data_IF_910060587838
#
_entry.id   IF_910060587838
#
_cell.length_a   1.000
_cell.length_b   1.000
_cell.length_c   1.000
_cell.angle_alpha   90.00
_cell.angle_beta   90.00
_cell.angle_gamma   90.00
#
_symmetry.space_group_name_H-M   'P 1'
#
loop_
_entity.id
_entity.type
_entity.pdbx_description
1 polymer ?
#
# COMPACT_ATOMS: atom_id res chain seq x y z
N UNK A 1 13.90 16.07 19.06
CA UNK A 1 15.11 15.48 18.99
C UNK A 1 14.50 13.82 19.72
N UNK A 2 15.09 12.56 19.61
CA UNK A 2 14.22 11.80 19.83
C UNK A 2 13.50 11.69 21.39
N UNK A 3 14.57 12.68 21.48
CA UNK A 3 14.36 12.39 23.58
C UNK A 3 13.12 12.86 23.62
N UNK A 4 12.33 14.11 22.83
CA UNK A 4 11.18 14.94 22.69
C UNK A 4 10.39 14.26 22.33
N UNK A 5 10.27 13.05 21.40
CA UNK A 5 9.15 12.07 20.97
C UNK A 5 8.83 10.95 22.50
N UNK A 6 10.24 10.90 23.07
CA UNK A 6 9.74 10.24 24.11
C UNK A 6 8.85 10.35 25.45
N UNK A 7 9.14 11.80 25.47
CA UNK A 7 8.38 12.70 26.38
C UNK A 7 7.35 13.17 26.16
N UNK A 8 6.73 13.15 24.80
CA UNK A 8 5.31 13.30 24.01
C UNK A 8 4.42 12.54 24.00
N UNK A 9 5.19 10.88 23.85
CA UNK A 9 4.26 9.49 23.71
C UNK A 9 3.73 9.63 24.66
N UNK A 10 2.35 8.71 24.82
CA UNK A 10 1.65 8.49 25.98
C UNK A 10 1.44 7.35 25.94
N UNK A 11 1.98 6.11 25.12
CA UNK A 11 1.68 5.20 24.83
C UNK A 11 3.19 4.71 23.46
N UNK A 12 3.45 3.71 23.44
CA UNK A 12 4.51 2.68 22.55
C UNK A 12 3.48 1.49 21.72
N UNK A 13 2.84 1.81 20.58
CA UNK A 13 2.24 1.17 19.94
C UNK A 13 3.53 -0.59 19.59
N UNK A 14 4.27 -1.18 20.27
CA UNK A 14 4.96 -2.00 19.55
C UNK A 14 5.09 -2.84 18.88
N UNK A 15 3.53 -3.23 19.73
CA UNK A 15 3.26 -4.65 18.85
C UNK A 15 3.14 -4.50 17.28
N UNK A 16 1.80 -4.13 17.41
CA UNK A 16 1.58 -3.39 15.61
C UNK A 16 2.76 -2.93 14.96
N UNK A 17 3.39 -1.92 15.37
CA UNK A 17 4.44 -1.46 14.56
C UNK A 17 5.54 -3.03 14.52
N UNK A 18 5.57 -3.27 14.77
CA UNK A 18 6.68 -4.96 15.03
C UNK A 18 6.00 -5.63 13.65
N UNK A 19 4.65 -5.87 13.97
CA UNK A 19 3.76 -6.82 13.15
C UNK A 19 3.93 -6.23 12.03
N UNK A 20 3.34 -4.84 11.47
CA UNK A 20 3.30 -4.15 10.19
C UNK A 20 4.67 -4.44 9.36
N UNK A 21 6.31 -3.83 10.20
CA UNK A 21 7.09 -4.00 9.68
C UNK A 21 7.81 -5.24 9.08
N UNK A 22 7.83 -6.70 10.09
CA UNK A 22 8.17 -7.61 9.37
C UNK A 22 7.26 -8.37 8.46
N UNK A 23 5.95 -7.95 8.16
CA UNK A 23 4.64 -8.50 7.52
C UNK A 23 5.30 -7.53 6.12
N UNK A 24 5.53 -6.51 6.36
CA UNK A 24 5.78 -5.74 5.05
C UNK A 24 7.06 -6.03 4.25
N UNK A 25 7.94 -6.45 5.11
CA UNK A 25 9.71 -6.95 4.66
C UNK A 25 9.08 -8.45 4.15
N UNK A 26 7.90 -9.14 4.25
CA UNK A 26 7.47 -10.63 4.12
C UNK A 26 7.47 -10.12 2.93
N UNK A 27 6.19 -9.17 2.91
CA UNK A 27 5.77 -8.70 1.28
C UNK A 27 6.28 -8.48 0.10
N UNK A 28 7.53 -7.73 0.38
CA UNK A 28 8.25 -7.33 -0.20
C UNK A 28 9.27 -8.11 -0.99
N UNK A 29 9.79 -9.67 -0.34
CA UNK A 29 10.18 -10.87 -1.03
C UNK A 29 8.89 -11.72 -1.94
N UNK A 30 7.95 -11.80 -1.39
CA UNK A 30 6.54 -12.10 -1.72
C UNK A 30 6.50 -11.57 -2.87
N UNK A 31 6.85 -9.99 -3.08
CA UNK A 31 6.07 -9.54 -4.16
C UNK A 31 7.53 -9.78 -5.41
N UNK A 32 8.54 -9.81 -4.85
CA UNK A 32 9.93 -10.16 -5.85
C UNK A 32 9.22 -11.81 -6.53
N UNK A 33 9.60 -12.62 -5.30
CA UNK A 33 8.76 -14.13 -5.91
C UNK A 33 8.11 -14.20 -6.89
N UNK A 34 7.12 -13.46 -6.63
CA UNK A 34 5.99 -13.34 -7.41
C UNK A 34 6.32 -13.23 -9.18
N UNK A 35 6.86 -11.73 -9.40
CA UNK A 35 7.82 -11.30 -10.21
C UNK A 35 8.22 -12.68 -10.90
N UNK A 36 9.23 -13.16 -10.15
CA UNK A 36 9.97 -14.12 -10.74
C UNK A 36 9.55 -15.86 -10.85
N UNK A 37 8.12 -15.55 -10.72
CA UNK A 37 7.53 -17.14 -10.88
C UNK A 37 7.01 -17.44 -12.65
N UNK A 38 7.00 -18.87 -12.21
CA UNK A 38 6.48 -18.67 -13.58
C UNK A 38 5.05 -19.18 -13.84
N UNK A 39 4.43 -18.34 -13.11
CA UNK A 39 2.79 -17.88 -13.18
C UNK A 39 2.77 -17.62 -14.77
N UNK A 40 1.66 -17.37 -15.14
CA UNK A 40 0.68 -16.84 -16.61
C UNK A 40 0.93 -15.04 -15.84
N UNK A 41 1.26 -14.29 -16.49
CA UNK A 41 1.44 -12.54 -16.56
C UNK A 41 0.06 -12.42 -15.89
N UNK A 42 -1.41 -12.54 -16.09
CA UNK A 42 -2.23 -12.52 -15.67
C UNK A 42 -2.32 -12.51 -14.20
N UNK A 43 -1.66 -13.83 -13.19
CA UNK A 43 -2.14 -14.57 -12.28
C UNK A 43 -0.56 -13.61 -11.72
N UNK A 44 0.32 -13.00 -12.19
CA UNK A 44 1.44 -12.47 -11.63
C UNK A 44 0.54 -11.14 -10.97
N UNK A 45 -0.04 -10.44 -11.87
CA UNK A 45 -0.20 -9.14 -11.95
C UNK A 45 -2.05 -9.14 -10.80
N UNK A 46 -2.56 -9.88 -10.87
CA UNK A 46 -3.53 -10.09 -9.64
C UNK A 46 -2.48 -10.48 -8.36
N UNK A 47 -1.57 -11.27 -8.51
CA UNK A 47 -1.08 -11.64 -6.95
C UNK A 47 -0.28 -10.21 -6.38
N UNK A 48 0.44 -9.26 -7.30
CA UNK A 48 1.05 -8.15 -6.98
C UNK A 48 0.45 -7.21 -6.65
N UNK A 49 -0.97 -6.97 -7.26
CA UNK A 49 -1.93 -6.36 -6.84
C UNK A 49 -2.87 -6.63 -5.29
N UNK A 50 -2.79 -7.92 -5.42
CA UNK A 50 -3.13 -8.12 -4.00
C UNK A 50 -2.27 -7.92 -2.65
N UNK A 51 -0.95 -8.14 -3.01
CA UNK A 51 0.40 -7.41 -2.27
C UNK A 51 0.18 -6.48 -1.78
N UNK A 52 0.08 -5.60 -2.89
CA UNK A 52 0.15 -3.85 -2.78
C UNK A 52 -0.93 -2.99 -1.65
N UNK A 53 -2.42 -3.98 -2.01
CA UNK A 53 -3.56 -4.01 -1.47
C UNK A 53 -3.25 -4.41 0.12
N UNK A 54 -2.68 -5.27 0.56
CA UNK A 54 -1.93 -5.94 1.98
C UNK A 54 -1.62 -5.02 2.44
N UNK A 55 -0.90 -3.90 1.71
CA UNK A 55 0.69 -3.22 2.10
C UNK A 55 -0.16 -2.09 2.84
N UNK A 56 -1.07 -1.17 1.57
CA UNK A 56 -2.29 -0.49 2.28
C UNK A 56 -2.18 -0.62 3.50
N UNK A 57 -3.69 -1.66 3.22
CA UNK A 57 -4.22 -2.13 4.98
C UNK A 57 -3.64 -2.61 6.34
N UNK A 58 -2.19 -2.44 5.84
CA UNK A 58 -1.09 -2.45 7.03
C UNK A 58 -1.10 -1.30 7.32
N UNK A 59 -0.09 -0.16 5.91
CA UNK A 59 0.11 0.91 6.71
C UNK A 59 -0.94 1.73 7.55
N UNK A 60 -2.60 1.68 7.07
CA UNK A 60 -3.86 2.22 7.55
C UNK A 60 -4.04 1.79 8.75
N UNK A 61 -3.59 0.28 8.84
CA UNK A 61 -4.39 -0.11 10.56
C UNK A 61 -3.32 -0.51 11.29
N UNK A 62 -2.05 -1.09 10.75
CA UNK A 62 -0.97 -1.56 11.93
C UNK A 62 0.07 -0.53 11.96
N UNK A 63 0.60 0.40 11.01
CA UNK A 63 1.03 1.38 11.15
C UNK A 63 0.61 3.04 11.61
N UNK A 64 -0.61 3.19 10.89
CA UNK A 64 -1.44 4.37 11.50
C UNK A 64 -0.94 5.41 9.99
N UNK A 65 -0.26 5.07 9.31
CA UNK A 65 0.45 6.16 8.53
C UNK A 65 -0.23 6.36 7.11
N UNK A 66 -1.27 6.66 7.35
CA UNK A 66 -2.31 6.63 6.18
C UNK A 66 -3.52 8.03 6.73
N UNK A 67 -4.03 8.81 5.90
CA UNK A 67 -4.93 9.51 6.07
C UNK A 67 -6.52 9.52 5.23
N UNK A 68 -7.63 10.26 5.28
CA UNK A 68 -8.97 10.22 4.92
C UNK A 68 -8.28 10.51 3.40
N UNK A 69 -7.63 11.04 2.71
CA UNK A 69 -7.93 11.68 1.40
C UNK A 69 -6.50 10.55 0.83
N UNK A 70 -5.76 9.85 1.50
CA UNK A 70 -5.43 8.57 1.11
C UNK A 70 -5.86 7.29 0.91
N UNK A 71 -6.66 7.87 1.54
CA UNK A 71 -8.18 6.32 1.78
C UNK A 71 -9.11 6.10 1.11
N UNK A 72 -9.56 7.35 0.09
CA UNK A 72 -10.28 7.53 -0.53
C UNK A 72 -9.66 7.48 -2.10
N UNK A 73 -8.43 8.42 -2.14
CA UNK A 73 -7.81 8.09 -3.23
C UNK A 73 -7.77 6.45 -3.75
N UNK A 74 -7.03 5.88 -2.71
CA UNK A 74 -6.92 4.43 -2.97
C UNK A 74 -7.83 3.54 -3.62
N UNK A 75 -9.39 3.94 -2.64
CA UNK A 75 -10.51 3.21 -3.00
C UNK A 75 -11.07 3.73 -4.43
N UNK A 76 -11.38 4.70 -5.20
CA UNK A 76 -10.85 5.24 -6.13
C UNK A 76 -10.28 4.15 -7.16
N UNK A 77 -9.10 4.37 -7.02
CA UNK A 77 -8.03 3.49 -7.94
C UNK A 77 -8.98 2.52 -8.34
N UNK A 78 -8.79 1.48 -6.71
CA UNK A 78 -9.54 0.31 -6.65
C UNK A 78 -11.18 0.05 -7.34
N UNK A 79 -11.96 1.17 -7.61
CA UNK A 79 -13.35 1.30 -8.04
C UNK A 79 -12.97 1.28 -9.69
N UNK A 80 -11.98 2.26 -10.10
CA UNK A 80 -11.68 2.18 -11.34
C UNK A 80 -10.69 0.70 -12.31
N UNK A 81 -10.64 -0.31 -11.55
CA UNK A 81 -10.12 -1.54 -12.07
C UNK A 81 -8.90 -1.59 -11.83
N UNK A 82 -8.16 -0.87 -11.16
CA UNK A 82 -6.79 -0.98 -10.66
C UNK A 82 -6.43 -2.35 -9.69
N UNK A 83 -5.50 -3.00 -10.12
CA UNK A 83 -5.65 -4.42 -9.38
C UNK A 83 -4.89 -4.39 -7.99
N UNK A 84 -3.92 -3.37 -7.86
CA UNK A 84 -4.10 -3.00 -6.11
C UNK A 84 -3.53 -1.48 -6.25
N UNK A 85 -3.86 -0.68 -5.44
CA UNK A 85 -3.43 0.46 -4.69
C UNK A 85 -3.34 0.72 -3.19
N UNK A 86 -1.97 1.39 -3.14
CA UNK A 86 -1.84 1.75 -2.33
C UNK A 86 -0.48 3.16 -1.76
N UNK A 87 -0.71 3.59 -0.51
CA UNK A 87 0.01 5.37 0.04
C UNK A 87 1.54 4.46 -0.36
N UNK A 88 2.43 5.47 -0.77
CA UNK A 88 3.97 5.35 -1.06
C UNK A 88 4.62 6.55 -0.51
N UNK A 89 5.78 6.42 0.10
CA UNK A 89 6.58 7.39 1.30
C UNK A 89 6.12 7.50 2.33
N UNK A 90 6.08 8.41 3.17
CA UNK A 90 5.86 8.34 4.91
C UNK A 90 4.54 7.92 4.99
N UNK A 91 3.56 8.79 4.27
CA UNK A 91 2.02 8.62 4.37
C UNK A 91 1.80 9.69 5.08
N UNK A 92 0.26 9.81 5.61
CA UNK A 92 0.33 11.12 6.45
C UNK A 92 -0.40 12.13 5.77
N UNK A 93 -0.26 11.51 4.17
CA UNK A 93 -0.53 12.62 3.07
C UNK A 93 0.65 12.43 1.87
N UNK A 94 0.83 13.15 0.66
CA UNK A 94 1.52 12.72 -0.11
C UNK A 94 0.76 12.07 -1.41
N UNK A 95 1.09 11.10 -1.77
CA UNK A 95 0.77 10.07 -3.07
C UNK A 95 0.16 8.70 -2.64
N UNK A 96 -0.24 8.00 -3.68
CA UNK A 96 -0.62 6.86 -4.22
C UNK A 96 0.17 5.92 -5.16
N UNK A 97 0.48 5.00 -5.58
CA UNK A 97 0.40 3.84 -6.48
C UNK A 97 0.05 2.68 -6.75
N UNK A 98 -0.69 2.99 -7.90
CA UNK A 98 -1.41 2.61 -8.52
C UNK A 98 -1.26 1.43 -9.96
N UNK A 99 -1.35 0.11 -9.46
CA UNK A 99 -1.11 -1.10 -10.47
C UNK A 99 -2.31 -1.14 -11.40
N UNK A 100 -2.18 -0.42 -13.15
CA UNK A 100 -3.16 -0.41 -13.57
C UNK A 100 -2.78 -1.39 -15.05
N UNK A 101 -3.58 -2.05 -15.84
CA UNK A 101 -3.58 -2.80 -17.17
C UNK A 101 -3.33 -1.96 -18.16
N UNK A 102 -2.06 -1.44 -18.94
CA UNK A 102 -1.93 -0.42 -20.01
C UNK A 102 -2.87 0.38 -20.70
N UNK A 103 -3.98 -0.84 -21.11
CA UNK A 103 -5.11 -0.62 -22.36
C UNK A 103 -6.25 0.35 -21.53
N UNK A 104 -6.39 0.65 -20.04
CA UNK A 104 -7.40 1.36 -19.74
C UNK A 104 -6.54 2.66 -18.80
N UNK A 105 -5.14 2.53 -18.62
CA UNK A 105 -4.64 3.94 -18.25
C UNK A 105 -5.12 5.27 -18.71
N UNK A 106 -5.95 5.36 -20.14
CA UNK A 106 -6.23 6.97 -20.15
C UNK A 106 -7.54 7.07 -19.31
N UNK A 107 -8.22 6.16 -19.55
CA UNK A 107 -9.62 6.13 -19.41
C UNK A 107 -9.22 6.33 -17.11
N UNK A 108 -8.37 5.41 -16.92
CA UNK A 108 -8.67 5.60 -15.33
C UNK A 108 -7.70 7.10 -14.77
N UNK A 109 -6.97 7.83 -15.58
CA UNK A 109 -6.63 8.61 -15.53
C UNK A 109 -8.07 9.83 -15.43
N UNK A 110 -8.58 9.94 -16.72
CA UNK A 110 -10.03 10.78 -16.73
C UNK A 110 -10.98 10.82 -15.29
N UNK A 111 -11.60 9.36 -14.73
CA UNK A 111 -12.03 8.56 -13.90
C UNK A 111 -11.64 9.37 -12.53
N UNK A 112 -10.21 9.46 -12.19
CA UNK A 112 -9.58 10.29 -11.16
C UNK A 112 -9.44 11.90 -11.22
N UNK A 113 -10.00 12.26 -11.71
CA UNK A 113 -10.33 14.18 -11.94
C UNK A 113 -11.17 14.27 -11.95
#
# INVERSE_FOLDING_TARGET
>A
TSLDVLKAAKNFKLHQRAVHVYSEAKRVYAFKDTVSSNLSDEDKLKKLGNLMNESHHSCSVLYECSCPELEELVKICRDHNALGARLTGAGWGGCAVALVKEGIVPQFILNLK
#
